data_IF_462506723650
#
_entry.id   IF_462506723650
#
_cell.length_a   1.000
_cell.length_b   1.000
_cell.length_c   1.000
_cell.angle_alpha   90.00
_cell.angle_beta   90.00
_cell.angle_gamma   90.00
#
_symmetry.space_group_name_H-M   'P 1'
#
loop_
_entity.id
_entity.type
_entity.pdbx_description
1 polymer ?
#
# COMPACT_ATOMS: atom_id res chain seq x y z
N UNK A 1 -7.73 26.88 -10.34
CA UNK A 1 -6.62 27.26 -9.53
C UNK A 1 -5.37 26.42 -8.83
N UNK A 2 -4.40 26.64 -9.93
CA UNK A 2 -3.38 25.67 -9.17
C UNK A 2 -2.87 26.13 -7.85
N UNK A 3 -2.32 25.73 -6.65
CA UNK A 3 -1.48 26.08 -5.60
C UNK A 3 -0.28 26.30 -6.24
N UNK A 4 0.35 27.39 -5.92
CA UNK A 4 1.71 27.69 -5.75
C UNK A 4 2.85 27.32 -5.11
N UNK A 5 3.44 26.38 -5.41
CA UNK A 5 4.68 25.50 -4.58
C UNK A 5 5.65 26.56 -4.44
N UNK A 6 5.57 26.61 -3.13
CA UNK A 6 6.36 27.79 -2.38
C UNK A 6 7.84 27.25 -1.50
N UNK A 7 9.13 28.38 -1.35
CA UNK A 7 10.29 27.27 -0.78
C UNK A 7 9.93 26.79 0.46
N UNK A 8 8.49 26.88 1.03
CA UNK A 8 8.57 25.88 2.19
C UNK A 8 7.61 24.51 1.84
N UNK A 9 7.28 24.23 1.17
CA UNK A 9 6.87 22.51 0.65
C UNK A 9 7.85 21.90 -0.14
N UNK A 10 8.87 22.53 -0.43
CA UNK A 10 10.37 22.44 -1.10
C UNK A 10 10.60 21.49 0.47
N UNK A 11 11.38 22.79 1.27
CA UNK A 11 12.06 22.30 2.55
C UNK A 11 11.23 21.33 3.25
N UNK A 12 9.76 21.00 3.25
CA UNK A 12 8.76 19.62 3.70
C UNK A 12 9.25 18.47 2.95
N UNK A 13 8.75 18.71 1.38
CA UNK A 13 9.50 17.82 0.77
C UNK A 13 11.07 16.96 1.19
N UNK A 14 12.33 18.05 1.45
CA UNK A 14 13.60 17.69 1.62
C UNK A 14 13.21 17.06 2.71
N UNK A 15 12.64 17.64 4.00
CA UNK A 15 12.91 16.82 5.25
C UNK A 15 12.37 15.40 5.13
N UNK A 16 10.77 15.27 4.40
CA UNK A 16 10.19 14.09 4.23
C UNK A 16 11.15 12.90 3.56
N UNK A 17 11.86 13.15 2.16
CA UNK A 17 13.20 12.64 2.01
C UNK A 17 14.39 12.08 2.77
N UNK A 18 14.59 13.05 3.43
CA UNK A 18 15.65 12.61 4.39
C UNK A 18 15.26 11.49 5.63
N UNK A 19 14.09 12.02 6.07
CA UNK A 19 13.25 11.22 7.42
C UNK A 19 13.30 9.38 6.60
N UNK A 20 13.23 9.06 5.29
CA UNK A 20 12.58 8.01 4.90
C UNK A 20 14.17 7.27 4.40
N UNK A 21 14.89 8.21 4.48
CA UNK A 21 16.71 7.44 3.99
C UNK A 21 16.92 6.03 4.30
N UNK A 22 17.06 6.43 5.66
CA UNK A 22 17.03 4.32 5.97
C UNK A 22 16.18 3.36 5.45
N UNK A 23 14.95 3.55 5.69
CA UNK A 23 13.72 2.95 4.96
C UNK A 23 14.29 2.34 3.23
N UNK A 24 14.50 3.49 2.79
CA UNK A 24 15.21 3.48 1.24
C UNK A 24 16.38 2.46 1.47
N UNK A 25 17.18 2.54 2.03
CA UNK A 25 18.75 2.20 1.80
C UNK A 25 18.28 0.48 2.92
N UNK A 26 17.63 0.17 3.51
CA UNK A 26 16.95 -1.32 4.28
C UNK A 26 16.52 -1.65 3.02
N UNK A 27 16.20 -1.45 1.83
CA UNK A 27 15.33 -2.49 0.69
C UNK A 27 16.43 -3.20 0.32
N UNK A 28 16.37 -4.52 0.80
CA UNK A 28 17.14 -5.41 0.52
C UNK A 28 16.71 -6.89 -0.36
N UNK A 29 15.33 -6.58 -0.64
CA UNK A 29 14.48 -7.72 -1.58
C UNK A 29 13.29 -6.94 -2.29
N UNK A 30 13.64 -6.47 -3.27
CA UNK A 30 12.67 -5.41 -4.00
C UNK A 30 11.21 -6.71 -4.46
N UNK A 31 10.21 -6.53 -4.27
CA UNK A 31 8.85 -7.54 -4.77
C UNK A 31 7.72 -6.42 -5.71
N UNK A 32 7.48 -7.18 -6.27
CA UNK A 32 6.59 -6.51 -7.11
C UNK A 32 5.05 -5.56 -6.29
N UNK A 33 5.09 -4.42 -6.65
CA UNK A 33 4.18 -3.64 -6.18
C UNK A 33 3.13 -2.91 -6.90
N UNK A 34 2.00 -3.69 -6.59
CA UNK A 34 0.81 -3.04 -7.73
C UNK A 34 0.59 -1.61 -7.75
N UNK A 35 0.91 -0.67 -6.85
CA UNK A 35 1.04 0.69 -6.49
C UNK A 35 -0.84 1.28 -6.23
N UNK A 36 -1.82 0.71 -7.17
CA UNK A 36 -3.01 1.19 -6.69
C UNK A 36 -3.54 -0.41 -6.70
N UNK A 37 -3.14 -0.89 -5.50
CA UNK A 37 -4.21 -2.05 -4.40
C UNK A 37 -4.56 -1.48 -3.69
N UNK A 38 -6.34 -2.34 -4.29
CA UNK A 38 -7.35 -1.63 -3.84
C UNK A 38 -8.74 -2.99 -4.10
N UNK A 39 -9.52 -3.10 -3.45
CA UNK A 39 -11.02 -4.51 -3.55
C UNK A 39 -11.37 -4.00 -4.68
N UNK A 40 -11.21 -2.96 -5.43
CA UNK A 40 -11.74 -2.58 -7.10
C UNK A 40 -10.92 -3.42 -8.12
N UNK A 41 -9.72 -3.38 -7.23
CA UNK A 41 -8.86 -3.88 -8.93
C UNK A 41 -8.83 -5.42 -8.60
N UNK A 42 -9.75 -6.27 -7.73
CA UNK A 42 -9.90 -7.12 -7.57
C UNK A 42 -10.71 -8.18 -7.79
N UNK A 43 -10.70 -9.28 -8.71
CA UNK A 43 -11.81 -10.13 -9.41
C UNK A 43 -12.08 -11.85 -7.85
N UNK A 44 -13.22 -11.21 -7.43
CA UNK A 44 -13.96 -12.70 -6.82
C UNK A 44 -14.83 -12.71 -7.85
N UNK A 45 -14.78 -14.64 -7.65
CA UNK A 45 -16.31 -15.34 -8.55
C UNK A 45 -16.56 -16.16 -7.42
N UNK A 46 -17.79 -15.94 -7.20
CA UNK A 46 -18.77 -16.65 -6.26
C UNK A 46 -18.86 -18.03 -6.96
N UNK A 47 -18.66 -19.04 -5.83
CA UNK A 47 -18.89 -20.17 -6.21
C UNK A 47 -20.74 -20.98 -5.11
N UNK A 48 -20.67 -21.87 -4.89
CA UNK A 48 -21.71 -22.45 -4.44
C UNK A 48 -21.98 -22.46 -3.12
N UNK A 49 -20.60 -22.54 -2.59
CA UNK A 49 -20.45 -21.95 -0.92
C UNK A 49 -19.58 -20.94 -0.68
N UNK A 50 -18.86 -20.50 -1.18
CA UNK A 50 -17.70 -19.84 -0.92
C UNK A 50 -17.45 -18.84 -2.53
N UNK A 51 -16.65 -18.03 -1.54
CA UNK A 51 -15.92 -16.81 -2.56
C UNK A 51 -14.80 -17.06 -2.69
N UNK A 52 -14.37 -16.97 -4.25
CA UNK A 52 -13.11 -17.23 -5.01
C UNK A 52 -12.09 -15.91 -5.15
N UNK A 53 -11.22 -15.87 -5.15
CA UNK A 53 -10.06 -15.01 -5.61
C UNK A 53 -10.11 -15.65 -6.83
N UNK A 54 -10.12 -14.36 -8.00
CA UNK A 54 -9.71 -15.38 -9.45
C UNK A 54 -8.86 -14.39 -10.67
N UNK A 55 -8.42 -12.97 -9.42
CA UNK A 55 -7.13 -12.60 -9.94
C UNK A 55 -7.08 -10.75 -9.33
N UNK A 56 -6.12 -10.24 -10.31
CA UNK A 56 -6.07 -8.66 -9.61
C UNK A 56 -5.75 -8.05 -11.01
N UNK A 57 -5.97 -7.09 -11.24
CA UNK A 57 -6.20 -6.80 -12.54
C UNK A 57 -5.41 -4.95 -12.35
N UNK A 58 -5.47 -4.41 -13.43
CA UNK A 58 -4.60 -2.72 -13.25
C UNK A 58 -3.73 -2.41 -12.87
N UNK A 59 -2.39 -2.95 -13.22
CA UNK A 59 -1.00 -2.86 -13.11
C UNK A 59 -0.24 -1.69 -13.35
N UNK A 60 -0.70 -0.76 -13.87
CA UNK A 60 -0.45 0.62 -14.67
C UNK A 60 0.49 1.43 -14.37
N UNK A 61 0.17 1.19 -12.77
CA UNK A 61 1.32 1.54 -11.66
C UNK A 61 2.38 0.62 -11.29
N UNK A 62 2.53 -0.10 -11.54
CA UNK A 62 3.19 -1.14 -11.11
C UNK A 62 4.96 -0.65 -10.86
N UNK A 63 5.30 -1.23 -9.98
CA UNK A 63 6.53 -1.08 -9.68
C UNK A 63 7.62 -2.03 -8.35
N UNK A 64 8.65 -2.25 -9.21
CA UNK A 64 9.58 -3.19 -7.90
C UNK A 64 10.25 -2.38 -6.78
N UNK A 65 10.02 -2.84 -5.43
CA UNK A 65 9.63 -1.94 -4.33
C UNK A 65 9.65 -2.75 -2.96
N UNK A 66 9.48 -1.60 -1.90
CA UNK A 66 9.14 -2.32 -0.65
C UNK A 66 8.03 -2.98 -0.50
N UNK A 67 7.41 -4.34 -0.65
CA UNK A 67 6.32 -4.82 -0.92
C UNK A 67 5.03 -4.46 0.19
N UNK A 68 5.55 -3.97 1.26
CA UNK A 68 4.41 -2.49 2.45
C UNK A 68 3.51 -1.55 1.21
N UNK A 69 4.36 -0.97 0.22
CA UNK A 69 3.86 0.34 -0.52
C UNK A 69 2.57 -0.06 -0.77
N UNK A 70 2.02 -1.45 -0.86
CA UNK A 70 0.79 -2.10 -1.52
C UNK A 70 -0.25 -1.61 -0.35
N UNK A 71 0.49 -1.71 0.89
CA UNK A 71 -0.70 -1.64 2.23
C UNK A 71 -1.55 -0.38 2.64
N UNK A 72 -0.89 0.52 2.21
CA UNK A 72 -1.56 2.33 2.46
C UNK A 72 -2.76 2.42 1.52
N UNK A 73 -2.71 1.85 0.37
CA UNK A 73 -4.14 2.02 -0.78
C UNK A 73 -4.98 1.41 -0.06
N UNK A 74 -5.01 0.04 0.31
CA UNK A 74 -6.06 -0.46 0.50
C UNK A 74 -6.70 -0.33 1.67
N UNK A 75 -5.59 -0.21 2.76
CA UNK A 75 -6.39 0.37 4.29
C UNK A 75 -6.73 1.89 4.05
N UNK A 76 -6.62 3.23 3.41
CA UNK A 76 -7.26 4.18 3.25
C UNK A 76 -8.42 3.52 2.35
N UNK A 77 -8.77 2.93 1.75
CA UNK A 77 -10.03 2.60 0.73
C UNK A 77 -10.74 2.22 1.64
N UNK A 78 -10.52 0.94 2.77
CA UNK A 78 -11.49 1.00 3.92
C UNK A 78 -12.05 2.22 5.11
N UNK A 79 -10.78 2.88 5.56
CA UNK A 79 -11.06 3.75 6.18
C UNK A 79 -12.16 4.55 5.53
N UNK A 80 -12.04 5.05 4.20
CA UNK A 80 -12.76 5.94 3.10
C UNK A 80 -14.24 5.36 3.14
N UNK A 81 -14.18 4.19 3.12
CA UNK A 81 -16.18 3.52 3.22
C UNK A 81 -16.23 3.41 4.44
N UNK A 82 -15.69 4.32 5.58
CA UNK A 82 -16.02 4.28 7.04
C UNK A 82 -16.14 2.16 7.40
N UNK A 83 -15.51 1.53 6.85
CA UNK A 83 -15.06 -0.05 7.14
C UNK A 83 -13.60 -0.26 8.15
N UNK A 84 -13.49 0.76 9.24
CA UNK A 84 -12.56 0.82 10.23
C UNK A 84 -11.90 -0.46 10.67
N UNK A 85 -12.90 -2.04 10.91
CA UNK A 85 -12.82 -3.01 11.45
C UNK A 85 -12.10 -3.63 10.46
N UNK A 86 -12.61 -3.52 8.99
CA UNK A 86 -11.81 -4.23 7.91
C UNK A 86 -9.92 -3.55 7.79
N UNK A 87 -9.89 -2.20 7.84
CA UNK A 87 -8.87 -1.75 8.03
C UNK A 87 -7.90 -2.48 9.03
N UNK A 88 -8.43 -2.45 10.02
CA UNK A 88 -7.57 -2.98 11.46
C UNK A 88 -7.35 -4.68 11.27
N UNK A 89 -8.50 -5.47 10.67
CA UNK A 89 -7.98 -6.85 10.27
C UNK A 89 -7.54 -7.19 9.15
N UNK A 90 -7.12 -6.29 8.04
CA UNK A 90 -5.81 -6.34 7.47
C UNK A 90 -4.40 -5.90 7.44
N UNK A 91 -4.43 -5.28 8.28
CA UNK A 91 -3.05 -4.75 8.74
C UNK A 91 -2.77 -5.64 9.69
N UNK A 92 -3.70 -6.22 10.52
CA UNK A 92 -3.26 -7.65 10.78
C UNK A 92 -2.60 -8.62 10.27
N UNK A 93 -3.67 -9.35 9.45
CA UNK A 93 -3.38 -10.19 8.30
C UNK A 93 -2.33 -10.28 7.89
N UNK A 94 -2.02 -8.79 7.30
CA UNK A 94 -0.76 -8.68 6.26
C UNK A 94 0.65 -8.94 7.38
N UNK A 95 0.35 -8.42 8.59
CA UNK A 95 1.47 -8.27 9.52
C UNK A 95 1.85 -10.01 9.87
N UNK A 96 0.88 -10.56 9.91
CA UNK A 96 1.13 -12.06 10.55
C UNK A 96 1.64 -13.01 9.21
N UNK A 97 1.23 -12.57 7.71
CA UNK A 97 1.82 -13.45 7.04
C UNK A 97 2.86 -13.04 6.52
N UNK A 98 3.46 -11.51 6.24
CA UNK A 98 4.68 -10.82 6.53
C UNK A 98 5.71 -12.04 7.46
N UNK A 99 6.74 -12.21 6.10
CA UNK A 99 7.92 -12.87 6.60
C UNK A 99 8.77 -11.43 7.44
N UNK A 100 9.10 -10.30 6.30
CA UNK A 100 9.73 -9.52 6.56
C UNK A 100 9.03 -8.43 7.12
N UNK A 101 9.45 -8.24 8.84
CA UNK A 101 8.64 -7.34 9.74
C UNK A 101 9.25 -5.94 9.98
N UNK A 102 10.14 -6.10 9.09
CA UNK A 102 11.59 -4.67 9.04
C UNK A 102 10.39 -3.11 8.75
N UNK A 103 9.79 -3.63 7.87
CA UNK A 103 9.11 -2.60 6.87
C UNK A 103 7.90 -1.89 8.27
N UNK A 104 7.48 -2.65 9.12
CA UNK A 104 6.23 -2.49 10.71
C UNK A 104 7.11 -1.74 11.83
N UNK A 105 8.38 -1.47 11.52
CA UNK A 105 9.03 -0.66 12.75
C UNK A 105 8.72 0.60 12.91
#
# INVERSE_FOLDING_TARGET
MYSVITPKDIEWVEKLLLMCEESFNALNSPTFVMGDFKADNVLVQRSTEDWMLCGIFDFTTGYFGDGIADLPRIVIMYIDEDEEELAKLFIREFFNRCEDKEGFK
#
